data_IF_663405509702
#
_entry.id   IF_663405509702
#
_cell.length_a   1.000
_cell.length_b   1.000
_cell.length_c   1.000
_cell.angle_alpha   90.00
_cell.angle_beta   90.00
_cell.angle_gamma   90.00
#
_symmetry.space_group_name_H-M   'P 1'
#
loop_
_entity.id
_entity.type
_entity.pdbx_description
1 polymer ?
#
# COMPACT_ATOMS: atom_id res chain seq x y z
N UNK A 1 -62.13 -31.40 18.50
CA UNK A 1 -61.20 -30.41 19.13
C UNK A 1 -59.85 -30.11 18.26
N UNK A 2 -59.95 -28.97 17.29
CA UNK A 2 -58.66 -28.59 16.35
C UNK A 2 -57.59 -27.73 17.55
N UNK A 3 -56.64 -28.19 17.73
CA UNK A 3 -56.03 -26.89 18.18
C UNK A 3 -54.46 -27.00 17.16
N UNK A 4 -55.28 -25.81 16.41
CA UNK A 4 -54.26 -25.46 15.23
C UNK A 4 -52.86 -24.32 15.36
N UNK A 5 -51.82 -25.36 15.89
CA UNK A 5 -51.06 -24.73 15.92
C UNK A 5 -50.25 -24.31 14.54
N UNK A 6 -50.54 -22.43 15.03
CA UNK A 6 -49.74 -21.80 13.88
C UNK A 6 -48.51 -21.74 14.25
N UNK A 7 -47.53 -22.11 13.59
CA UNK A 7 -45.94 -22.14 13.88
C UNK A 7 -45.81 -20.70 13.03
N UNK A 8 -45.73 -19.30 13.46
CA UNK A 8 -44.82 -18.69 13.03
C UNK A 8 -43.88 -18.65 13.11
N UNK A 9 -43.31 -19.14 12.04
CA UNK A 9 -41.78 -19.36 11.67
C UNK A 9 -41.03 -18.05 11.25
N UNK A 10 -41.18 -17.32 12.36
CA UNK A 10 -40.36 -16.00 12.16
C UNK A 10 -38.94 -16.33 11.56
N UNK A 11 -39.11 -16.15 10.32
CA UNK A 11 -37.31 -15.81 9.31
C UNK A 11 -37.10 -14.86 10.35
N UNK A 12 -36.25 -15.22 11.50
CA UNK A 12 -35.05 -14.05 11.45
C UNK A 12 -33.86 -13.83 10.05
N UNK A 13 -34.48 -12.95 8.76
CA UNK A 13 -34.05 -12.85 7.83
C UNK A 13 -32.58 -12.00 8.47
N UNK A 14 -31.81 -12.71 8.92
CA UNK A 14 -30.41 -11.94 9.62
C UNK A 14 -29.88 -11.49 8.23
N UNK A 15 -30.04 -9.93 8.27
CA UNK A 15 -29.71 -9.35 7.20
C UNK A 15 -27.65 -9.88 7.33
N UNK A 16 -27.05 -10.47 7.12
CA UNK A 16 -25.46 -10.36 7.30
C UNK A 16 -25.15 -9.14 6.06
N UNK A 17 -25.30 -7.61 6.99
CA UNK A 17 -24.38 -6.74 6.60
C UNK A 17 -22.80 -7.31 7.08
N UNK A 18 -23.06 -7.95 5.82
CA UNK A 18 -21.56 -8.03 5.83
C UNK A 18 -20.78 -6.41 5.42
N UNK A 19 -20.19 -6.08 6.35
CA UNK A 19 -19.42 -4.89 6.09
C UNK A 19 -18.33 -5.17 4.77
N UNK A 20 -18.56 -5.13 3.61
CA UNK A 20 -17.84 -5.36 2.66
C UNK A 20 -16.59 -4.13 2.70
N UNK A 21 -15.29 -5.10 3.48
CA UNK A 21 -14.54 -4.44 3.90
C UNK A 21 -13.74 -3.99 2.79
N UNK A 22 -13.95 -2.64 2.12
CA UNK A 22 -13.35 -1.43 1.17
C UNK A 22 -11.91 -2.10 1.09
N UNK A 23 -11.88 -2.87 -0.23
CA UNK A 23 -10.24 -2.80 -0.79
C UNK A 23 -9.50 -1.85 -0.18
N UNK A 24 -8.65 -1.72 0.62
CA UNK A 24 -7.61 -0.88 0.79
C UNK A 24 -6.81 -0.31 -0.15
N UNK A 25 -6.69 0.68 -1.02
CA UNK A 25 -5.79 1.19 -2.27
C UNK A 25 -4.35 1.80 -1.57
N UNK A 26 -3.45 1.30 -2.18
CA UNK A 26 -2.01 1.81 -1.20
C UNK A 26 -1.74 2.90 -2.10
N UNK A 27 -1.54 4.40 -1.79
CA UNK A 27 -0.54 4.96 -2.63
C UNK A 27 1.09 5.00 -2.36
N UNK A 28 1.17 5.36 -3.94
CA UNK A 28 2.59 5.61 -3.48
C UNK A 28 2.99 6.98 -3.38
N UNK A 29 3.83 7.00 -2.42
CA UNK A 29 4.42 8.43 -2.30
C UNK A 29 5.51 9.09 -2.18
N UNK A 30 6.08 10.49 -2.14
CA UNK A 30 7.14 10.83 -2.46
C UNK A 30 7.47 12.28 -1.94
N UNK A 31 8.55 12.41 -1.21
CA UNK A 31 9.07 13.90 -0.81
C UNK A 31 8.62 15.02 -1.67
N UNK A 32 8.27 16.31 -1.49
CA UNK A 32 7.29 17.29 -2.00
C UNK A 32 8.85 17.40 -3.33
N UNK A 33 9.66 17.28 -3.10
CA UNK A 33 10.85 18.08 -4.01
C UNK A 33 11.35 16.59 -5.28
N UNK A 34 10.85 16.14 -5.19
CA UNK A 34 10.49 14.84 -5.88
C UNK A 34 9.51 14.86 -7.32
N UNK A 35 9.99 15.31 -8.61
CA UNK A 35 9.12 15.83 -9.45
C UNK A 35 8.98 14.72 -10.55
N UNK A 36 9.21 13.50 -9.98
CA UNK A 36 8.39 12.34 -10.62
C UNK A 36 6.88 12.43 -10.76
N UNK A 37 6.54 12.16 -11.43
CA UNK A 37 4.91 12.49 -11.58
C UNK A 37 4.52 11.19 -11.79
N UNK A 38 5.21 10.08 -12.25
CA UNK A 38 4.46 8.82 -12.18
C UNK A 38 5.39 7.64 -12.91
N UNK A 39 5.03 6.71 -13.07
CA UNK A 39 5.59 5.28 -13.51
C UNK A 39 4.93 4.11 -13.97
N UNK A 40 5.87 3.35 -14.62
CA UNK A 40 5.10 1.79 -14.64
C UNK A 40 4.55 1.27 -13.96
N UNK A 41 4.02 0.22 -13.51
CA UNK A 41 3.98 -0.97 -12.64
C UNK A 41 5.71 -1.26 -11.84
N UNK A 42 5.92 -1.90 -13.56
CA UNK A 42 7.16 -2.84 -14.02
C UNK A 42 8.45 -2.06 -13.26
N UNK A 43 8.48 -0.51 -13.67
CA UNK A 43 9.68 0.53 -13.03
C UNK A 43 8.94 0.68 -11.43
N UNK A 44 8.34 0.59 -11.11
CA UNK A 44 8.20 1.11 -9.69
C UNK A 44 8.61 -0.19 -8.57
N UNK A 45 8.56 -1.35 -9.47
CA UNK A 45 8.47 -3.00 -8.95
C UNK A 45 10.11 -2.88 -8.91
N UNK A 46 10.97 -2.26 -9.87
CA UNK A 46 12.61 -2.15 -9.83
C UNK A 46 13.47 -1.53 -9.09
N UNK A 47 12.31 -0.03 -8.41
CA UNK A 47 12.98 1.04 -7.17
C UNK A 47 12.18 0.00 -6.18
N UNK A 48 11.42 -0.67 -5.69
CA UNK A 48 11.25 -1.56 -4.33
C UNK A 48 12.33 -2.38 -4.31
N UNK A 49 12.09 -2.93 -5.31
CA UNK A 49 13.50 -4.19 -5.46
C UNK A 49 15.14 -3.97 -5.25
N UNK A 50 14.96 -2.39 -4.91
CA UNK A 50 16.14 -2.02 -5.25
C UNK A 50 17.36 -2.15 -6.75
N UNK A 51 16.79 -2.78 -7.81
CA UNK A 51 17.22 -3.04 -9.00
C UNK A 51 17.42 -1.79 -9.69
N UNK A 52 16.33 -0.40 -9.27
CA UNK A 52 16.78 0.96 -9.88
C UNK A 52 17.05 1.86 -8.29
N UNK A 53 18.20 2.12 -8.33
CA UNK A 53 18.49 3.02 -6.45
C UNK A 53 18.52 4.25 -6.78
N UNK A 54 18.05 4.73 -8.00
CA UNK A 54 18.25 6.28 -8.43
C UNK A 54 17.06 6.89 -8.45
N UNK A 55 16.56 8.17 -8.40
CA UNK A 55 15.24 9.00 -9.18
C UNK A 55 16.19 9.67 -10.32
N UNK A 56 15.47 10.36 -11.43
CA UNK A 56 16.03 10.62 -12.87
C UNK A 56 16.83 11.89 -12.17
N UNK A 57 16.15 12.61 -11.39
CA UNK A 57 17.18 13.39 -11.23
C UNK A 57 18.91 13.39 -10.47
N UNK A 58 18.81 11.88 -10.12
CA UNK A 58 20.16 11.66 -9.86
C UNK A 58 20.24 11.31 -8.15
N UNK A 59 19.18 11.78 -7.13
CA UNK A 59 18.90 11.16 -6.03
C UNK A 59 18.63 9.56 -5.62
N UNK A 60 19.42 9.42 -4.66
CA UNK A 60 19.21 8.02 -4.12
C UNK A 60 17.88 7.85 -3.81
N UNK A 61 17.46 6.15 -3.85
CA UNK A 61 16.19 5.99 -3.61
C UNK A 61 16.39 5.44 -2.16
N UNK A 62 15.51 5.77 -1.53
CA UNK A 62 15.09 5.79 0.05
C UNK A 62 13.85 4.88 0.17
N UNK A 63 13.73 3.73 0.51
CA UNK A 63 12.55 3.05 0.96
C UNK A 63 12.17 3.58 2.52
N UNK A 64 10.63 3.64 2.74
CA UNK A 64 10.14 3.77 3.59
C UNK A 64 9.25 3.01 3.92
N UNK A 65 9.41 2.02 5.17
CA UNK A 65 8.65 0.50 4.90
C UNK A 65 7.93 0.03 6.44
N UNK A 66 6.58 0.08 6.12
CA UNK A 66 6.57 -0.68 7.48
C UNK A 66 6.73 -2.45 7.78
N UNK A 67 6.41 -2.51 9.11
CA UNK A 67 6.17 -4.04 9.13
C UNK A 67 5.94 -5.06 8.52
N UNK A 68 6.66 -6.09 7.57
CA UNK A 68 6.06 -6.96 6.93
C UNK A 68 4.62 -7.56 7.13
N UNK A 69 4.22 -7.49 8.72
CA UNK A 69 2.98 -8.43 9.10
C UNK A 69 1.63 -6.92 8.68
N UNK A 70 2.11 -5.85 8.58
CA UNK A 70 1.12 -5.14 8.40
C UNK A 70 0.36 -5.34 7.29
N UNK A 71 -1.28 -5.14 6.65
CA UNK A 71 -1.79 -5.25 5.86
C UNK A 71 -1.42 -4.55 4.72
N UNK A 72 -0.94 -3.39 4.85
CA UNK A 72 -0.34 -2.63 3.69
C UNK A 72 0.73 -3.08 2.80
N UNK A 73 1.59 -3.75 3.72
CA UNK A 73 3.16 -4.04 3.33
C UNK A 73 2.77 -5.76 2.91
N UNK A 74 1.81 -7.06 3.49
CA UNK A 74 0.95 -7.82 2.62
C UNK A 74 0.51 -7.73 1.37
N UNK A 75 -0.03 -6.84 1.06
CA UNK A 75 -0.55 -6.48 -0.26
C UNK A 75 0.54 -6.08 -1.00
N UNK A 76 1.42 -5.04 -0.62
CA UNK A 76 2.36 -5.12 -1.42
C UNK A 76 3.56 -6.06 -1.81
N UNK A 77 3.89 -7.06 -0.65
CA UNK A 77 4.81 -7.58 -0.72
C UNK A 77 3.92 -8.91 -2.03
N UNK A 78 2.63 -8.64 -2.02
CA UNK A 78 1.82 -9.92 -2.88
C UNK A 78 1.80 -9.31 -4.18
N UNK A 79 1.39 -7.83 -3.98
CA UNK A 79 1.80 -7.42 -5.80
C UNK A 79 2.17 -6.63 -6.06
N UNK A 80 3.19 -5.81 -5.15
CA UNK A 80 4.41 -5.36 -6.29
C UNK A 80 5.76 -5.83 -6.11
N UNK A 81 5.88 -6.99 -4.64
CA UNK A 81 7.37 -7.80 -5.06
C UNK A 81 7.47 -8.89 -5.84
N UNK A 82 6.07 -9.03 -5.51
CA UNK A 82 5.84 -10.82 -6.00
C UNK A 82 6.77 -11.50 -5.57
N UNK A 83 6.74 -11.70 -4.33
CA UNK A 83 8.09 -12.79 -3.19
C UNK A 83 6.97 -13.31 -2.24
N UNK A 84 7.75 -14.41 -1.66
CA UNK A 84 7.17 -15.24 -0.24
C UNK A 84 8.11 -14.41 0.78
N UNK A 85 7.41 -14.63 2.08
CA UNK A 85 7.78 -14.02 3.18
C UNK A 85 9.15 -13.90 3.55
N UNK A 86 9.85 -14.81 3.60
CA UNK A 86 11.16 -15.33 3.82
C UNK A 86 12.21 -14.48 2.42
N UNK A 87 12.02 -14.85 1.37
CA UNK A 87 12.77 -14.16 0.15
C UNK A 87 12.43 -12.17 0.52
N UNK A 88 11.37 -11.57 0.90
CA UNK A 88 10.99 -10.18 1.28
C UNK A 88 12.29 -10.23 2.54
N UNK A 89 12.28 -10.78 3.24
CA UNK A 89 13.23 -10.56 4.86
C UNK A 89 14.53 -10.70 4.20
N UNK A 90 15.14 -11.41 3.43
CA UNK A 90 15.91 -11.58 2.62
C UNK A 90 16.83 -10.17 1.95
N UNK A 91 15.36 -10.29 1.27
CA UNK A 91 15.72 -9.06 0.62
C UNK A 91 16.35 -7.64 1.56
N UNK A 92 15.38 -7.57 2.43
CA UNK A 92 15.62 -6.15 3.44
C UNK A 92 16.74 -6.38 4.52
N UNK A 93 17.31 -7.91 4.52
CA UNK A 93 18.69 -7.79 4.82
C UNK A 93 19.54 -7.24 4.34
N UNK A 94 19.71 -7.55 2.76
CA UNK A 94 21.06 -7.51 1.99
C UNK A 94 20.64 -5.90 1.31
N UNK A 95 20.19 -4.94 1.44
CA UNK A 95 19.71 -3.55 1.09
C UNK A 95 19.13 -2.69 2.40
N UNK A 96 19.71 -3.18 3.70
CA UNK A 96 19.40 -2.40 4.55
C UNK A 96 20.15 -0.74 4.79
N UNK A 97 20.76 -0.27 3.94
CA UNK A 97 21.39 1.12 4.04
C UNK A 97 20.31 1.83 3.31
N UNK A 98 19.45 1.72 2.12
CA UNK A 98 18.42 2.43 1.48
C UNK A 98 17.04 2.30 2.12
N UNK A 99 16.82 1.33 3.47
CA UNK A 99 15.85 0.99 3.89
C UNK A 99 15.37 1.96 5.23
N UNK A 100 14.35 2.79 5.56
CA UNK A 100 13.88 3.18 6.93
C UNK A 100 13.07 2.37 7.31
N UNK A 101 12.69 1.58 8.13
CA UNK A 101 11.41 0.88 8.78
C UNK A 101 10.69 1.98 9.92
N UNK A 102 9.65 2.14 9.98
CA UNK A 102 8.99 3.17 10.85
C UNK A 102 7.72 1.87 10.94
N UNK A 103 7.08 2.53 12.44
CA UNK A 103 6.24 1.68 13.16
C UNK A 103 5.23 1.91 12.92
N UNK A 104 4.52 3.11 12.78
CA UNK A 104 3.35 3.54 12.20
C UNK A 104 2.96 4.58 10.69
N UNK A 105 2.22 4.71 10.41
CA UNK A 105 1.69 5.29 9.44
C UNK A 105 2.36 7.19 9.03
N UNK A 106 2.17 7.17 10.42
CA UNK A 106 2.24 8.65 10.91
C UNK A 106 4.11 8.96 10.54
N UNK A 107 4.36 8.04 10.98
CA UNK A 107 6.00 8.04 11.12
C UNK A 107 6.27 8.06 9.91
N UNK A 108 5.30 6.92 8.68
CA UNK A 108 6.01 6.67 7.47
C UNK A 108 5.81 7.95 6.34
N UNK A 109 4.53 8.66 6.82
CA UNK A 109 4.30 9.92 6.21
C UNK A 109 5.59 11.08 6.73
N UNK A 110 5.90 11.13 7.94
CA UNK A 110 6.98 12.10 8.22
C UNK A 110 7.94 11.90 7.45
N UNK A 111 8.27 10.73 7.68
CA UNK A 111 10.13 9.85 6.75
C UNK A 111 10.12 10.59 5.51
N UNK A 112 8.59 10.07 4.53
CA UNK A 112 8.53 10.86 3.71
C UNK A 112 8.65 11.96 3.41
N UNK A 113 8.19 13.10 4.28
CA UNK A 113 8.15 14.16 4.30
C UNK A 113 9.59 14.82 3.74
N UNK A 114 10.40 14.54 4.96
CA UNK A 114 11.31 14.87 5.71
C UNK A 114 12.77 14.23 5.04
N UNK A 115 12.52 13.16 4.00
CA UNK A 115 13.94 12.39 3.61
C UNK A 115 14.51 12.76 2.06
N UNK A 116 14.60 13.18 1.54
CA UNK A 116 14.60 13.50 -0.29
C UNK A 116 15.22 12.49 -0.56
N UNK A 117 13.90 11.72 -1.39
CA UNK A 117 14.51 10.29 -2.19
C UNK A 117 13.49 9.66 -1.85
N UNK A 118 12.71 9.84 -0.30
CA UNK A 118 11.81 8.89 0.03
C UNK A 118 11.08 8.63 -1.03
N UNK A 119 10.76 6.97 -0.65
CA UNK A 119 9.25 6.57 -1.06
C UNK A 119 8.90 5.90 -0.12
N UNK A 120 6.87 5.71 -0.19
CA UNK A 120 6.48 5.02 0.70
C UNK A 120 5.59 4.24 0.17
N UNK A 121 4.88 3.48 0.67
CA UNK A 121 2.95 3.03 0.75
C UNK A 121 2.21 3.48 1.71
N UNK A 122 1.86 4.48 1.59
CA UNK A 122 0.27 4.36 2.60
C UNK A 122 -1.63 4.23 1.92
N UNK A 123 -2.40 4.08 2.90
CA UNK A 123 -3.32 4.12 2.86
C UNK A 123 -3.96 5.02 2.14
N UNK A 124 -4.46 5.37 0.80
CA UNK A 124 -4.91 6.39 0.10
C UNK A 124 -5.65 7.42 1.11
N UNK A 125 -6.60 7.17 1.77
CA UNK A 125 -7.45 8.06 3.10
C UNK A 125 -6.48 8.54 4.35
N UNK A 126 -4.76 8.36 4.23
CA UNK A 126 -4.16 8.72 5.16
C UNK A 126 -3.30 9.75 3.79
N UNK A 127 -3.63 9.89 3.05
CA UNK A 127 -2.44 11.29 2.32
C UNK A 127 -3.05 12.37 2.93
N UNK A 128 -1.67 13.26 2.71
CA UNK A 128 -1.51 14.65 3.35
C UNK A 128 -1.19 15.82 2.24
N UNK A 129 -0.89 17.12 2.33
CA UNK A 129 -0.89 17.77 1.68
C UNK A 129 0.27 18.43 1.35
N UNK A 130 1.75 17.22 2.12
CA UNK A 130 2.61 17.56 2.70
C UNK A 130 4.02 16.86 1.44
N UNK A 131 3.49 15.60 1.08
CA UNK A 131 3.89 14.32 0.11
C UNK A 131 2.83 14.43 -1.25
N UNK A 132 4.22 14.13 -2.58
CA UNK A 132 3.29 13.85 -3.90
C UNK A 132 2.91 12.77 -3.80
N UNK A 133 1.80 12.07 -4.79
CA UNK A 133 1.59 10.95 -5.18
C UNK A 133 1.65 10.90 -6.46
N UNK A 134 2.66 9.28 -6.89
CA UNK A 134 2.86 8.86 -7.84
C UNK A 134 1.91 8.03 -8.57
N UNK A 135 1.41 8.61 -9.98
CA UNK A 135 0.52 8.13 -10.23
C UNK A 135 1.36 6.23 -11.08
N UNK A 136 0.45 5.14 -11.44
CA UNK A 136 0.73 4.00 -11.25
C UNK A 136 0.06 3.78 -12.67
N UNK A 137 0.56 2.96 -13.87
CA UNK A 137 0.49 3.01 -15.37
C UNK A 137 -0.59 4.19 -15.55
N UNK A 138 -0.33 5.48 -15.16
CA UNK A 138 -0.93 6.91 -15.52
C UNK A 138 -2.28 7.34 -14.65
N UNK A 139 -2.63 5.98 -13.74
CA UNK A 139 -3.58 6.33 -12.63
C UNK A 139 -3.15 6.97 -11.42
N UNK A 140 -4.19 7.13 -10.98
CA UNK A 140 -4.29 7.78 -9.25
C UNK A 140 -4.93 6.50 -8.64
N UNK A 141 -4.72 6.48 -6.97
CA UNK A 141 -5.62 5.87 -6.02
C UNK A 141 -7.32 6.28 -6.53
N UNK A 142 -7.83 5.21 -6.41
CA UNK A 142 -8.83 5.42 -6.84
C UNK A 142 -9.92 5.33 -8.51
N UNK A 143 -8.74 5.25 -9.02
CA UNK A 143 -9.43 5.66 -10.31
C UNK A 143 -9.42 3.82 -10.51
N UNK A 144 -10.14 3.43 -11.85
CA UNK A 144 -10.49 2.44 -12.10
C UNK A 144 -9.18 1.56 -12.70
N UNK A 145 -8.68 0.95 -12.58
CA UNK A 145 -8.01 -0.12 -12.92
C UNK A 145 -6.59 -0.20 -12.11
N UNK A 146 -6.41 1.00 -11.21
CA UNK A 146 -5.56 1.26 -10.23
C UNK A 146 -4.65 0.41 -9.87
N UNK A 147 -3.35 -0.36 -9.72
CA UNK A 147 -2.67 -1.86 -9.80
C UNK A 147 -2.73 -2.12 -8.33
N UNK A 148 -2.42 -1.22 -7.13
CA UNK A 148 -2.33 -1.31 -5.59
C UNK A 148 -3.85 -1.52 -5.05
N UNK A 149 -4.36 -1.98 -5.49
CA UNK A 149 -5.72 -2.56 -4.61
C UNK A 149 -5.44 -3.24 -3.64
N UNK A 150 -6.26 -3.73 -2.44
CA UNK A 150 -5.95 -4.91 -1.40
C UNK A 150 -7.32 -5.56 -1.86
N UNK A 151 -7.10 -6.98 -1.36
CA UNK A 151 -8.38 -7.75 -1.53
C UNK A 151 -9.49 -7.53 -0.71
#
# INVERSE_FOLDING_TARGET
MRIGSRIWVLLLLAACLGASAEAKQLAVIVDKTNNTSGMSAADLTKVFKFDNHKWPDGRPVILVLRDPSTPEMQTAIQKLYHMQPDEFKALLATHHNGIVMVHSEEELLKSVESIPGAVGLVDVYSINGRVNVLKVDGKLPLEQGYFLKGN
#
